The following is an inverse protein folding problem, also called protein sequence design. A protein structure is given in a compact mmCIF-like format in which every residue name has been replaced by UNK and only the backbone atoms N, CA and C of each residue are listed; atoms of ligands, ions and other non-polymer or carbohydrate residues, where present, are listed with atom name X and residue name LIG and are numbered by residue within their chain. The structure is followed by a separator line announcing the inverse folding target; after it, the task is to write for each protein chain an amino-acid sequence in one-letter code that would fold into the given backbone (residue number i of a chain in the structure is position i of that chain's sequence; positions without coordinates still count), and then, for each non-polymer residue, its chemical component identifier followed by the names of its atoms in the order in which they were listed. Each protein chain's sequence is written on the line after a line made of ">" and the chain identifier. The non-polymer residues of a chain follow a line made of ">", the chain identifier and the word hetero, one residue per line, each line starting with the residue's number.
data_IF_081322901090
#
_entry.id   IF_081322901090
#
_cell.length_a   1.000
_cell.length_b   1.000
_cell.length_c   1.000
_cell.angle_alpha   90.00
_cell.angle_beta   90.00
_cell.angle_gamma   90.00
#
_symmetry.space_group_name_H-M   'P 1'
#
loop_
_entity.id
_entity.type
_entity.pdbx_description
1 polymer ?
#
# COMPACT_ATOMS: atom_id res chain seq x y z
N UNK A 1 12.99 -11.71 -16.04
CA UNK A 1 12.68 -12.08 -14.69
C UNK A 1 12.06 -11.42 -14.86
N UNK A 2 11.46 -13.04 -13.86
CA UNK A 2 10.03 -13.13 -13.80
C UNK A 2 9.79 -12.55 -12.17
N UNK A 3 9.26 -11.32 -12.21
CA UNK A 3 9.08 -10.73 -10.66
C UNK A 3 7.79 -11.12 -9.95
N UNK A 4 8.10 -11.92 -8.81
CA UNK A 4 7.66 -12.94 -8.37
C UNK A 4 6.49 -11.86 -7.09
N UNK A 5 5.30 -11.76 -7.97
CA UNK A 5 4.02 -10.81 -7.31
C UNK A 5 3.94 -11.15 -6.11
N UNK A 6 3.65 -10.16 -5.10
CA UNK A 6 3.77 -10.20 -3.47
C UNK A 6 2.51 -9.61 -3.07
N UNK A 7 1.53 -10.08 -2.56
CA UNK A 7 -0.05 -9.87 -1.96
C UNK A 7 0.35 -9.48 -1.05
N UNK A 8 -0.23 -8.30 -0.86
CA UNK A 8 -0.47 -7.23 0.36
C UNK A 8 -1.78 -6.49 0.73
N UNK A 9 -2.07 -6.64 1.93
CA UNK A 9 -3.59 -5.90 2.31
C UNK A 9 -3.12 -4.42 3.04
N UNK A 10 -4.06 -3.38 2.34
CA UNK A 10 -4.07 -2.23 3.32
C UNK A 10 -4.48 -2.07 4.32
N UNK A 11 -4.09 -1.43 5.21
CA UNK A 11 -4.31 -1.74 7.05
C UNK A 11 -4.68 -0.68 7.20
N UNK A 12 -4.24 0.74 6.85
CA UNK A 12 -4.94 2.03 7.10
C UNK A 12 -4.38 3.33 5.73
N UNK A 13 -5.62 3.88 5.56
CA UNK A 13 -5.45 5.18 4.32
C UNK A 13 -4.77 5.89 5.40
N UNK A 14 -3.47 6.72 4.65
CA UNK A 14 -2.83 7.92 5.34
C UNK A 14 -3.48 9.37 5.07
N UNK A 15 -3.81 9.11 3.82
CA UNK A 15 -4.49 10.49 3.11
C UNK A 15 -3.91 10.80 1.71
N UNK A 16 -4.62 11.60 1.09
CA UNK A 16 -4.26 12.16 -0.12
C UNK A 16 -2.88 12.63 -0.24
N UNK A 17 -1.95 12.53 -1.00
CA UNK A 17 -0.26 13.27 -0.93
C UNK A 17 -0.03 13.02 -2.78
N UNK A 18 0.71 14.72 -2.76
CA UNK A 18 1.42 14.55 -4.03
C UNK A 18 0.38 16.25 -4.74
N UNK A 19 0.76 17.03 -5.10
CA UNK A 19 0.40 18.54 -5.76
C UNK A 19 -0.73 18.23 -6.19
N UNK A 20 -1.11 17.05 -7.25
CA UNK A 20 -2.48 16.97 -8.06
C UNK A 20 -3.61 16.13 -7.33
N UNK A 21 -3.18 15.54 -5.77
CA UNK A 21 -3.71 15.02 -5.34
C UNK A 21 -4.41 13.44 -5.94
N UNK A 22 -3.65 13.09 -6.95
CA UNK A 22 -3.95 12.05 -7.33
C UNK A 22 -3.44 10.48 -6.75
N UNK A 23 -2.87 10.88 -5.36
CA UNK A 23 -1.86 9.47 -4.73
C UNK A 23 -2.87 9.48 -3.43
N UNK A 24 -2.80 8.26 -3.01
CA UNK A 24 -3.57 8.13 -1.37
C UNK A 24 -2.33 7.60 -1.29
N UNK A 25 -1.47 7.82 -0.39
CA UNK A 25 -0.20 7.18 0.88
C UNK A 25 -1.17 6.38 1.79
N UNK A 26 -0.36 4.67 2.17
CA UNK A 26 -1.38 4.18 2.58
C UNK A 26 0.01 3.12 3.39
N UNK A 27 -0.73 2.31 4.77
CA UNK A 27 0.12 1.22 5.49
C UNK A 27 -0.37 -0.07 5.02
N UNK A 28 0.21 -0.35 4.43
CA UNK A 28 -0.05 -1.90 3.82
C UNK A 28 1.05 -2.78 4.87
N UNK A 29 0.62 -4.20 4.71
CA UNK A 29 1.19 -5.26 5.50
C UNK A 29 1.48 -6.53 4.24
N UNK A 30 1.86 -7.07 3.84
CA UNK A 30 2.59 -8.25 2.87
C UNK A 30 1.75 -9.50 3.87
N UNK A 31 1.32 -10.36 2.93
CA UNK A 31 0.91 -11.60 3.08
C UNK A 31 1.68 -12.39 3.11
N UNK A 32 1.71 -13.39 3.73
CA UNK A 32 2.61 -14.78 3.56
C UNK A 32 4.13 -14.51 3.88
N UNK A 33 4.63 -13.17 4.52
CA UNK A 33 5.40 -12.95 4.92
C UNK A 33 6.05 -13.53 6.81
N UNK A 34 6.85 -14.17 6.67
CA UNK A 34 6.87 -14.64 8.54
C UNK A 34 7.14 -13.59 9.46
N UNK A 35 8.12 -12.19 8.58
CA UNK A 35 8.21 -10.64 9.43
C UNK A 35 7.62 -10.13 9.01
N UNK A 36 6.59 -9.68 9.76
CA UNK A 36 5.25 -9.31 9.78
C UNK A 36 5.80 -7.44 10.06
N UNK A 37 6.27 -7.01 8.87
CA UNK A 37 6.64 -5.45 8.52
C UNK A 37 5.23 -4.74 8.03
N UNK A 38 5.04 -3.70 8.67
CA UNK A 38 4.05 -2.76 7.76
C UNK A 38 5.09 -1.76 7.12
N UNK A 39 4.93 -1.55 6.19
CA UNK A 39 5.31 -0.23 5.21
C UNK A 39 4.42 0.62 4.36
N UNK A 40 4.88 1.67 3.83
CA UNK A 40 4.34 3.02 3.60
C UNK A 40 4.39 2.69 1.89
N UNK A 41 3.07 2.90 1.68
CA UNK A 41 3.43 2.63 0.01
C UNK A 41 2.44 4.25 -0.52
N UNK A 42 2.67 4.51 -2.19
CA UNK A 42 1.88 5.44 -2.40
C UNK A 42 1.09 4.54 -3.63
N UNK A 43 -0.39 4.63 -3.78
CA UNK A 43 -1.18 4.26 -4.10
C UNK A 43 -1.95 5.46 -5.13
N UNK A 44 -2.12 5.19 -6.16
CA UNK A 44 -2.81 5.95 -7.59
C UNK A 44 -4.56 5.50 -7.86
N UNK A 45 -5.06 6.74 -7.61
CA UNK A 45 -6.58 6.50 -7.26
C UNK A 45 -7.16 6.32 -5.85
N UNK A 46 -8.72 5.94 -5.88
CA UNK A 46 -9.17 5.77 -4.77
C UNK A 46 -8.72 4.49 -3.93
N UNK A 47 -8.73 4.83 -2.94
CA UNK A 47 -7.96 3.21 -1.86
C UNK A 47 -9.42 3.27 -1.05
N UNK A 48 -10.04 2.30 -0.65
CA UNK A 48 -10.27 1.50 0.79
C UNK A 48 -9.54 0.55 1.25
N UNK A 49 -9.88 1.08 2.81
CA UNK A 49 -9.12 0.10 3.69
C UNK A 49 -9.65 -0.80 4.43
N UNK A 50 -9.40 -1.85 4.27
CA UNK A 50 -10.04 -3.17 5.14
C UNK A 50 -10.02 -3.02 6.59
#
# INVERSE_FOLDING_TARGET
>A
MESQVKHAVVVKVMGRTGSEVRVTQVRVKFLGLIRTGFIMRNVKGQVEGR
#
